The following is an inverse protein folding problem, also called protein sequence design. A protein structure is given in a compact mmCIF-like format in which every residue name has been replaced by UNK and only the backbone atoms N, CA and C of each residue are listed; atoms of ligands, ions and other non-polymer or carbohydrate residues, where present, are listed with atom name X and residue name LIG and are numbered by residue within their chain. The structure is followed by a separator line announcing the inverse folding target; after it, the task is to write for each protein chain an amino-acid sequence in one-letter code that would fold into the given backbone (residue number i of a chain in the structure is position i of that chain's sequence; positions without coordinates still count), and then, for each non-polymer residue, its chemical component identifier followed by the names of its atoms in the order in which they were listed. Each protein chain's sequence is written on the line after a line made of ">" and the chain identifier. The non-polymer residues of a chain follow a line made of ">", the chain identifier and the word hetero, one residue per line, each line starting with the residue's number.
data_IF_648702778180
#
_entry.id   IF_648702778180
#
_cell.length_a   1.000
_cell.length_b   1.000
_cell.length_c   1.000
_cell.angle_alpha   90.00
_cell.angle_beta   90.00
_cell.angle_gamma   90.00
#
_symmetry.space_group_name_H-M   'P 1'
#
loop_
_entity.id
_entity.type
_entity.pdbx_description
1 polymer ?
#
# COMPACT_ATOMS: atom_id res chain seq x y z
N UNK A 1 -12.78 15.28 -5.28
CA UNK A 1 -13.30 13.71 -5.59
C UNK A 1 -12.60 13.34 -4.23
N UNK A 2 -13.83 13.05 -3.82
CA UNK A 2 -13.44 11.75 -2.25
C UNK A 2 -14.11 10.93 -2.74
N UNK A 3 -13.45 10.06 -3.48
CA UNK A 3 -13.75 9.07 -4.03
C UNK A 3 -13.52 7.90 -2.95
N UNK A 4 -14.23 7.37 -2.28
CA UNK A 4 -14.99 6.32 -1.25
C UNK A 4 -13.81 5.48 -1.79
N UNK A 5 -12.35 5.21 -1.85
CA UNK A 5 -11.51 4.40 -2.79
C UNK A 5 -11.10 3.14 -1.12
N UNK A 6 -11.42 2.41 -1.48
CA UNK A 6 -11.01 0.59 -0.51
C UNK A 6 -10.36 0.12 -0.95
N UNK A 7 -8.48 0.26 -0.57
CA UNK A 7 -7.34 -0.42 -1.42
C UNK A 7 -7.48 -1.53 -0.58
N UNK A 8 -7.13 -2.70 -1.38
CA UNK A 8 -6.50 -4.12 -1.07
C UNK A 8 -5.00 -4.47 -1.44
N UNK A 9 -3.83 -4.53 -0.63
CA UNK A 9 -2.44 -4.28 -0.82
C UNK A 9 -1.89 -5.52 -0.29
N UNK A 10 -1.15 -5.88 -1.45
CA UNK A 10 -0.63 -7.50 -1.03
C UNK A 10 1.38 -6.99 -1.20
N UNK A 11 1.92 -7.70 -0.95
CA UNK A 11 3.52 -7.91 -1.06
C UNK A 11 3.64 -9.48 -0.30
N UNK A 12 4.64 -9.95 -1.43
CA UNK A 12 5.05 -11.52 -1.40
C UNK A 12 6.81 -11.27 -2.32
N UNK A 13 7.34 -12.32 -1.34
CA UNK A 13 8.61 -12.69 -2.16
C UNK A 13 8.43 -13.39 -2.75
N UNK A 14 8.85 -12.93 -3.96
CA UNK A 14 8.87 -13.79 -5.71
C UNK A 14 10.41 -14.16 -5.65
N UNK A 15 11.03 -15.08 -6.22
CA UNK A 15 12.25 -15.55 -6.98
C UNK A 15 13.38 -15.49 -5.38
N UNK A 16 12.84 -16.17 -4.35
CA UNK A 16 13.36 -16.29 -2.60
C UNK A 16 14.91 -15.84 -2.87
N UNK A 17 15.71 -16.55 -3.58
CA UNK A 17 17.18 -16.32 -3.98
C UNK A 17 17.31 -15.14 -3.97
N UNK A 18 16.82 -14.02 -5.04
CA UNK A 18 17.00 -12.70 -5.28
C UNK A 18 16.39 -11.80 -4.27
N UNK A 19 15.56 -12.16 -3.04
CA UNK A 19 14.76 -11.38 -2.61
C UNK A 19 14.41 -10.31 -3.19
N UNK A 20 13.58 -10.77 -4.38
CA UNK A 20 12.85 -9.66 -5.37
C UNK A 20 10.95 -9.56 -4.21
N UNK A 21 10.63 -8.38 -3.98
CA UNK A 21 9.57 -8.03 -3.29
C UNK A 21 8.38 -7.30 -4.31
N UNK A 22 7.40 -8.04 -4.89
CA UNK A 22 6.38 -7.52 -5.90
C UNK A 22 5.22 -6.59 -4.75
N UNK A 23 5.09 -5.47 -4.48
CA UNK A 23 4.32 -4.98 -3.75
C UNK A 23 2.79 -4.22 -4.68
N UNK A 24 1.45 -4.91 -4.26
CA UNK A 24 0.42 -4.41 -5.52
C UNK A 24 -0.70 -3.72 -4.33
N UNK A 25 -1.36 -2.85 -4.62
CA UNK A 25 -2.43 -2.38 -4.44
C UNK A 25 -3.29 -2.35 -5.51
N UNK A 26 -4.62 -2.74 -5.09
CA UNK A 26 -5.99 -2.74 -6.14
C UNK A 26 -7.09 -1.90 -5.49
N UNK A 27 -7.64 -0.80 -6.55
CA UNK A 27 -8.71 0.02 -5.69
C UNK A 27 -10.17 -1.35 -5.45
N UNK A 28 -10.62 -2.21 -4.24
CA UNK A 28 -11.81 -2.76 -4.50
C UNK A 28 -12.55 -2.51 -4.98
N UNK A 29 -13.12 -1.11 -5.79
CA UNK A 29 -14.43 -0.97 -6.44
C UNK A 29 -14.20 -1.21 -8.04
N UNK A 30 -12.84 -0.47 -8.38
CA UNK A 30 -12.76 -0.36 -9.89
C UNK A 30 -11.72 -1.21 -9.97
N UNK A 31 -10.98 -1.91 -9.48
CA UNK A 31 -10.24 -2.97 -9.63
C UNK A 31 -8.81 -2.25 -10.55
N UNK A 32 -9.32 -0.97 -9.83
CA UNK A 32 -7.49 -0.36 -10.82
C UNK A 32 -6.42 -0.81 -9.55
N UNK A 33 -5.20 -1.08 -10.54
CA UNK A 33 -3.82 -1.57 -10.03
C UNK A 33 -3.29 0.39 -9.55
N UNK A 34 -3.09 0.39 -8.51
CA UNK A 34 -2.81 1.86 -8.01
C UNK A 34 -1.41 1.45 -7.86
N UNK A 35 -0.99 0.50 -7.52
CA UNK A 35 0.39 0.19 -6.99
C UNK A 35 1.30 -1.10 -7.79
N UNK A 36 2.16 -1.23 -8.24
CA UNK A 36 3.11 -2.37 -8.70
C UNK A 36 3.83 -2.02 -9.08
N UNK A 37 4.70 -2.45 -7.83
CA UNK A 37 6.43 -2.38 -8.09
C UNK A 37 6.84 -3.35 -7.19
N UNK A 38 8.29 -3.97 -8.12
CA UNK A 38 8.82 -4.85 -7.48
C UNK A 38 10.81 -3.92 -7.01
N UNK A 39 10.50 -5.04 -5.62
CA UNK A 39 12.26 -4.15 -4.53
C UNK A 39 12.22 -4.96 -4.26
N UNK A 40 13.53 -4.53 -3.78
CA UNK A 40 14.64 -6.12 -3.05
C UNK A 40 14.85 -5.49 -1.44
N UNK A 41 13.45 -5.13 -0.86
CA UNK A 41 13.54 -4.50 0.41
C UNK A 41 12.54 -4.31 1.14
N UNK A 42 11.68 -5.24 1.87
CA UNK A 42 10.05 -5.01 2.81
C UNK A 42 10.34 -3.96 3.44
N UNK A 43 11.49 -3.29 3.91
CA UNK A 43 11.64 -2.05 4.67
C UNK A 43 10.66 -1.47 4.66
N UNK A 44 10.13 -0.85 6.04
CA UNK A 44 8.69 -0.09 5.98
C UNK A 44 9.03 1.31 5.55
N UNK A 45 9.95 1.77 5.37
CA UNK A 45 9.96 2.89 4.80
C UNK A 45 10.21 2.98 3.57
N UNK A 46 10.05 2.05 2.94
CA UNK A 46 10.23 1.67 1.05
C UNK A 46 8.49 1.51 0.83
N UNK A 47 7.84 0.98 1.84
CA UNK A 47 6.70 0.01 1.71
C UNK A 47 5.81 1.79 1.48
N UNK A 48 6.12 2.70 2.61
CA UNK A 48 6.09 3.87 3.07
C UNK A 48 5.97 4.56 1.32
N UNK A 49 7.18 4.89 1.03
CA UNK A 49 7.32 5.54 0.36
C UNK A 49 6.58 5.13 -1.29
N UNK A 50 6.62 3.97 -1.54
CA UNK A 50 6.02 3.42 -2.50
C UNK A 50 4.54 3.87 -2.74
N UNK A 51 3.67 3.55 -1.34
CA UNK A 51 2.42 4.11 -1.08
C UNK A 51 1.97 5.60 -1.50
N UNK A 52 2.91 6.69 -0.24
CA UNK A 52 2.73 7.90 -0.32
C UNK A 52 2.91 8.07 -2.38
N UNK A 53 3.62 7.66 -3.18
CA UNK A 53 3.56 7.54 -4.48
C UNK A 53 2.61 7.32 -5.12
N UNK A 54 1.75 6.44 -4.86
CA UNK A 54 0.51 5.45 -5.38
C UNK A 54 -0.44 6.69 -4.80
N UNK A 55 -0.35 7.52 -3.48
CA UNK A 55 -1.85 8.60 -3.31
C UNK A 55 -1.38 10.18 -4.07
N UNK A 56 -0.23 10.24 -4.61
CA UNK A 56 0.03 11.20 -5.04
C UNK A 56 -1.12 11.07 -6.37
N UNK A 57 -0.92 9.63 -7.11
CA UNK A 57 -1.29 9.94 -8.43
C UNK A 57 -2.73 9.43 -8.45
N UNK A 58 -3.16 8.34 -7.98
CA UNK A 58 -4.41 8.27 -7.40
C UNK A 58 -5.45 8.85 -6.40
N UNK A 59 -4.87 9.53 -5.51
CA UNK A 59 -5.65 10.18 -3.98
C UNK A 59 -5.20 9.10 -3.15
N UNK A 60 -5.24 9.92 -2.27
CA UNK A 60 -5.35 9.02 -0.97
C UNK A 60 -6.67 8.52 -0.52
N UNK A 61 -6.80 7.12 -0.69
CA UNK A 61 -7.66 6.00 -0.09
C UNK A 61 -8.60 6.13 1.09
N UNK A 62 -9.19 5.97 1.05
CA UNK A 62 -10.44 5.96 1.93
C UNK A 62 -9.86 5.13 3.44
N UNK A 63 -9.78 3.94 3.15
CA UNK A 63 -9.53 3.14 4.05
C UNK A 63 -8.50 1.82 3.17
N UNK A 64 -7.18 0.65 3.56
CA UNK A 64 -6.79 0.08 2.61
C UNK A 64 -6.70 -0.95 4.37
N UNK A 65 -6.49 -2.25 3.30
CA UNK A 65 -6.31 -3.34 4.09
C UNK A 65 -5.07 -4.17 3.56
N UNK A 66 -3.98 -4.56 4.57
CA UNK A 66 -2.94 -4.92 4.46
C UNK A 66 -2.86 -6.29 5.39
N UNK A 67 -2.17 -7.69 5.07
CA UNK A 67 -1.84 -8.57 6.03
C UNK A 67 -1.22 -7.96 7.16
N UNK A 68 -1.26 -8.68 8.19
CA UNK A 68 -0.27 -8.45 9.48
C UNK A 68 0.64 -8.07 9.47
N UNK A 69 1.89 -8.05 7.91
CA UNK A 69 2.86 -8.15 7.93
C UNK A 69 3.21 -6.35 9.17
N UNK A 70 4.68 -6.98 9.51
CA UNK A 70 5.17 -5.21 10.06
C UNK A 70 5.59 -4.43 8.99
N UNK A 71 6.03 -4.76 7.96
CA UNK A 71 6.62 -4.14 6.25
C UNK A 71 5.30 -3.10 6.97
N UNK A 72 4.31 -3.18 6.79
CA UNK A 72 3.06 -2.06 7.04
C UNK A 72 3.04 -0.68 7.44
N UNK A 73 3.57 -1.17 8.88
CA UNK A 73 2.94 -0.32 9.96
C UNK A 73 3.20 1.35 9.72
N UNK A 74 4.12 1.64 9.02
CA UNK A 74 4.09 2.60 8.49
C UNK A 74 3.10 3.63 7.48
N UNK A 75 2.87 2.71 6.73
CA UNK A 75 1.37 2.63 5.71
C UNK A 75 0.36 3.14 7.11
N UNK A 76 -0.07 2.05 7.84
CA UNK A 76 -1.01 1.94 9.13
C UNK A 76 -0.83 3.68 9.93
N UNK A 77 0.38 4.06 10.48
CA UNK A 77 0.70 4.93 11.01
C UNK A 77 0.36 6.54 10.36
N UNK A 78 0.70 6.71 8.86
CA UNK A 78 0.24 7.40 7.60
C UNK A 78 -1.50 7.44 7.30
N UNK A 79 -1.92 6.55 7.36
CA UNK A 79 -3.02 6.44 6.85
C UNK A 79 -4.40 7.16 7.93
N UNK A 80 -4.06 7.02 9.25
CA UNK A 80 -4.47 7.39 10.79
C UNK A 80 -4.13 8.32 10.63
N UNK A 81 -3.17 9.30 10.59
CA UNK A 81 -2.50 10.43 10.56
C UNK A 81 -3.50 11.15 9.41
N UNK A 82 -3.63 10.75 8.22
CA UNK A 82 -4.58 11.45 7.12
C UNK A 82 -5.69 11.14 7.15
N UNK A 83 -6.44 10.48 7.72
CA UNK A 83 -7.75 9.83 7.93
C UNK A 83 -8.37 9.89 9.38
N UNK A 84 -7.76 9.53 10.13
CA UNK A 84 -8.14 9.76 11.60
C UNK A 84 -8.38 8.27 12.34
N UNK A 85 -9.06 7.72 13.49
CA UNK A 85 -9.31 6.29 13.35
C UNK A 85 -10.96 6.35 13.81
N UNK A 86 -11.22 6.79 13.46
CA UNK A 86 -12.96 6.68 12.94
C UNK A 86 -13.89 6.82 12.14
N UNK A 87 -13.52 5.81 11.15
CA UNK A 87 -13.96 5.70 9.70
C UNK A 87 -13.68 4.24 9.21
#
# INVERSE_FOLDING_TARGET
>A
MDSKMFQHCDSGHKLIRWKLIVHVCIDGFSCLITLCMCCDSNKVETVLGLFEESTKTFGLPSRARYGYGMENVLVAQFLLRRRGLDR
#
